data_IF_855101071914
#
_entry.id   IF_855101071914
#
_cell.length_a   1.000
_cell.length_b   1.000
_cell.length_c   1.000
_cell.angle_alpha   90.00
_cell.angle_beta   90.00
_cell.angle_gamma   90.00
#
_symmetry.space_group_name_H-M   'P 1'
#
loop_
_entity.id
_entity.type
_entity.pdbx_description
1 polymer ?
#
# COMPACT_ATOMS: atom_id res chain seq x y z
N UNK A 1 -3.39 -16.69 12.89
CA UNK A 1 -3.41 -14.79 12.98
C UNK A 1 -3.49 -14.34 14.39
N UNK A 2 -2.89 -13.07 14.41
CA UNK A 2 -2.64 -12.24 15.58
C UNK A 2 -3.81 -12.74 16.60
N UNK A 3 -4.17 -12.31 17.99
CA UNK A 3 -5.34 -12.03 18.85
C UNK A 3 -5.44 -10.68 18.36
N UNK A 4 -7.19 -10.68 17.91
CA UNK A 4 -7.95 -9.55 17.92
C UNK A 4 -7.58 -9.23 16.51
N UNK A 5 -6.99 -10.02 15.67
CA UNK A 5 -7.19 -9.66 13.98
C UNK A 5 -8.32 -10.34 13.49
N UNK A 6 -8.90 -9.57 12.80
CA UNK A 6 -9.98 -10.26 11.43
C UNK A 6 -9.19 -10.65 10.13
N UNK A 7 -9.36 -11.52 9.70
CA UNK A 7 -8.64 -12.26 8.61
C UNK A 7 -9.21 -11.84 7.61
N UNK A 8 -9.72 -11.92 6.22
CA UNK A 8 -10.28 -11.85 5.12
C UNK A 8 -9.49 -12.23 4.10
N UNK A 9 -9.72 -13.40 3.93
CA UNK A 9 -8.88 -14.11 2.77
C UNK A 9 -9.14 -13.68 1.51
N UNK A 10 -8.56 -13.14 0.93
CA UNK A 10 -8.80 -13.05 -1.14
C UNK A 10 -8.10 -13.59 -1.92
N UNK A 11 -7.84 -13.62 -2.93
CA UNK A 11 -6.85 -14.74 -4.13
C UNK A 11 -7.10 -13.77 -5.24
N UNK A 12 -7.68 -12.61 -5.46
CA UNK A 12 -7.30 -11.93 -6.87
C UNK A 12 -7.16 -10.30 -6.24
N UNK A 13 -6.71 -9.42 -7.31
CA UNK A 13 -6.79 -8.25 -7.65
C UNK A 13 -8.03 -7.53 -7.03
N UNK A 14 -9.02 -8.33 -7.83
CA UNK A 14 -10.96 -7.79 -7.32
C UNK A 14 -10.90 -7.84 -6.40
N UNK A 15 -11.18 -9.37 -5.93
CA UNK A 15 -11.63 -9.49 -4.53
C UNK A 15 -10.72 -8.80 -3.56
N UNK A 16 -9.38 -8.39 -3.36
CA UNK A 16 -8.96 -7.58 -2.51
C UNK A 16 -9.64 -6.23 -2.31
N UNK A 17 -9.68 -5.53 -3.41
CA UNK A 17 -10.34 -3.78 -4.08
C UNK A 17 -11.75 -4.26 -2.97
N UNK A 18 -12.85 -5.38 -3.67
CA UNK A 18 -13.68 -5.17 -2.82
C UNK A 18 -13.66 -5.23 -1.43
N UNK A 19 -13.24 -6.33 -0.78
CA UNK A 19 -13.57 -6.40 0.53
C UNK A 19 -12.66 -4.79 0.90
N UNK A 20 -11.76 -4.22 0.62
CA UNK A 20 -11.19 -3.15 1.03
C UNK A 20 -12.19 -2.14 1.11
N UNK A 21 -12.82 -2.20 -0.01
CA UNK A 21 -14.08 -1.36 0.03
C UNK A 21 -15.23 -1.44 0.67
N UNK A 22 -15.60 -2.78 1.19
CA UNK A 22 -16.37 -3.07 2.26
C UNK A 22 -16.10 -2.76 3.15
N UNK A 23 -15.01 -2.73 3.62
CA UNK A 23 -14.86 -2.21 4.95
C UNK A 23 -13.98 -0.88 5.52
N UNK A 24 -13.74 -0.66 4.68
CA UNK A 24 -12.91 1.22 4.75
C UNK A 24 -13.76 2.13 5.60
N UNK A 25 -14.76 2.05 5.53
CA UNK A 25 -15.72 2.95 6.55
C UNK A 25 -15.28 3.11 8.10
N UNK A 26 -15.51 1.46 8.74
CA UNK A 26 -14.86 1.16 9.55
C UNK A 26 -13.34 1.48 10.37
N UNK A 27 -12.49 2.33 9.12
CA UNK A 27 -10.96 1.77 9.34
C UNK A 27 -10.45 3.32 9.67
N UNK A 28 -10.18 3.75 10.79
CA UNK A 28 -9.06 4.26 10.89
C UNK A 28 -7.84 5.12 10.07
N UNK A 29 -7.30 3.48 9.88
CA UNK A 29 -6.02 3.69 9.16
C UNK A 29 -6.10 2.97 8.30
N UNK A 30 -5.68 2.84 6.50
CA UNK A 30 -5.65 2.12 5.50
C UNK A 30 -4.10 1.83 5.30
N UNK A 31 -4.08 0.79 5.45
CA UNK A 31 -2.26 0.94 5.14
C UNK A 31 -2.08 -0.54 3.76
N UNK A 32 -1.58 0.02 2.62
CA UNK A 32 -1.68 -0.99 1.48
C UNK A 32 0.11 -1.52 1.39
N UNK A 33 0.37 -2.27 2.14
CA UNK A 33 1.48 -3.24 2.22
C UNK A 33 1.97 -3.92 0.67
N UNK A 34 0.82 -4.74 0.35
CA UNK A 34 0.85 -5.72 -0.76
C UNK A 34 1.22 -5.22 -2.15
N UNK A 35 1.95 -6.24 -2.61
CA UNK A 35 2.18 -6.01 -4.22
C UNK A 35 1.19 -6.81 -4.93
N UNK A 36 0.30 -6.12 -5.41
CA UNK A 36 -0.76 -6.14 -6.49
C UNK A 36 0.00 -6.20 -7.89
N UNK A 37 0.21 -7.14 -8.93
CA UNK A 37 0.29 -7.53 -10.16
C UNK A 37 -0.84 -6.05 -11.05
N UNK A 38 0.02 -5.28 -11.88
CA UNK A 38 -0.71 -4.41 -12.69
C UNK A 38 -1.76 -4.72 -13.81
N UNK A 39 -1.71 -5.80 -14.02
CA UNK A 39 -2.78 -7.02 -14.51
C UNK A 39 -2.95 -8.15 -14.35
N UNK A 40 -3.98 -8.41 -15.15
CA UNK A 40 -4.45 -10.25 -14.93
C UNK A 40 -4.50 -10.57 -16.20
N UNK A 41 -5.02 -11.72 -16.56
CA UNK A 41 -5.16 -12.30 -17.67
C UNK A 41 -6.84 -11.99 -17.68
N UNK A 42 -7.21 -11.33 -18.91
CA UNK A 42 -8.44 -10.91 -19.37
C UNK A 42 -9.90 -11.91 -19.16
N UNK A 43 -9.00 -13.04 -19.55
CA UNK A 43 -9.85 -14.67 -19.16
C UNK A 43 -8.95 -15.81 -18.67
N UNK A 44 -9.67 -16.55 -17.50
CA UNK A 44 -8.98 -17.84 -17.26
C UNK A 44 -9.99 -18.89 -17.64
N UNK A 45 -8.85 -20.13 -18.22
CA UNK A 45 -9.42 -21.04 -18.44
C UNK A 45 -9.72 -21.87 -17.45
N UNK A 46 -11.19 -22.54 -17.72
CA UNK A 46 -11.85 -23.18 -16.45
C UNK A 46 -11.07 -24.64 -16.62
N UNK A 47 -10.67 -25.29 -17.34
CA UNK A 47 -9.80 -26.35 -18.23
C UNK A 47 -8.09 -25.89 -17.73
N UNK A 48 -7.23 -27.08 -17.12
CA UNK A 48 -5.89 -26.99 -17.91
C UNK A 48 -5.59 -26.52 -19.23
N UNK A 49 -5.01 -25.69 -19.49
CA UNK A 49 -4.34 -25.77 -20.93
C UNK A 49 -3.52 -26.78 -21.21
N UNK A 50 -4.23 -27.56 -21.66
CA UNK A 50 -2.79 -28.86 -22.80
C UNK A 50 -1.69 -27.97 -23.59
N UNK A 51 -0.32 -28.97 -23.22
CA UNK A 51 0.75 -28.54 -24.05
C UNK A 51 -0.14 -28.92 -25.52
N UNK A 52 0.20 -27.74 -26.26
CA UNK A 52 0.59 -28.11 -27.95
C UNK A 52 2.00 -27.68 -28.49
N UNK A 53 1.96 -27.62 -29.55
CA UNK A 53 3.29 -27.33 -30.71
C UNK A 53 2.96 -25.75 -31.27
N UNK A 54 1.83 -25.80 -30.67
CA UNK A 54 1.38 -24.06 -31.19
C UNK A 54 2.28 -22.89 -29.82
N UNK A 55 2.37 -21.62 -30.27
CA UNK A 55 2.83 -20.37 -29.04
C UNK A 55 1.18 -20.25 -28.70
N UNK A 56 1.07 -19.70 -27.36
CA UNK A 56 0.26 -19.43 -26.38
C UNK A 56 -0.15 -17.59 -26.93
N UNK A 57 -1.02 -17.01 -27.25
CA UNK A 57 -1.16 -15.56 -26.81
C UNK A 57 -2.06 -15.60 -25.37
N UNK A 58 -1.72 -14.51 -24.80
CA UNK A 58 -2.63 -14.39 -23.44
C UNK A 58 -2.62 -13.07 -23.36
N UNK A 59 -4.18 -12.52 -23.46
CA UNK A 59 -4.76 -11.20 -23.31
C UNK A 59 -4.55 -10.58 -22.17
N UNK A 60 -4.01 -9.81 -21.66
CA UNK A 60 -4.16 -9.04 -20.21
C UNK A 60 -4.47 -8.21 -20.19
N UNK A 61 -5.45 -7.41 -18.84
CA UNK A 61 -6.26 -6.31 -18.41
C UNK A 61 -6.07 -6.00 -17.72
N UNK A 62 -5.58 -4.50 -17.47
CA UNK A 62 -5.34 -3.59 -16.03
C UNK A 62 -6.16 -4.10 -14.93
N UNK A 63 -5.48 -4.54 -13.43
CA UNK A 63 -6.02 -4.33 -12.05
C UNK A 63 -6.36 -3.36 -12.33
N UNK A 64 -7.31 -2.74 -10.94
CA UNK A 64 -8.03 -2.00 -10.29
C UNK A 64 -6.54 -1.38 -9.24
N UNK A 65 -6.33 -0.26 -9.53
CA UNK A 65 -5.42 0.72 -8.47
C UNK A 65 -6.35 1.08 -7.52
N UNK A 66 -6.06 0.21 -6.71
CA UNK A 66 -6.85 0.05 -4.80
C UNK A 66 -6.83 1.31 -4.18
N UNK A 67 -5.14 1.94 -4.38
CA UNK A 67 -4.73 2.99 -3.44
C UNK A 67 -5.35 4.16 -3.98
N UNK A 68 -5.27 3.98 -5.64
CA UNK A 68 -5.46 5.24 -5.93
C UNK A 68 -6.85 5.57 -6.00
N UNK A 69 -7.91 4.46 -6.34
CA UNK A 69 -9.47 4.40 -5.83
C UNK A 69 -9.98 4.87 -4.35
N UNK A 70 -9.35 4.07 -3.15
CA UNK A 70 -9.24 5.14 -2.35
C UNK A 70 -8.91 6.39 -1.72
N UNK A 71 -7.83 7.07 -2.67
CA UNK A 71 -7.30 8.27 -2.55
C UNK A 71 -8.46 9.34 -2.88
N UNK A 72 -8.99 8.89 -4.51
CA UNK A 72 -9.67 9.41 -4.88
C UNK A 72 -11.19 9.91 -3.94
N UNK A 73 -12.01 8.59 -3.47
CA UNK A 73 -12.72 8.98 -2.91
C UNK A 73 -12.66 9.09 -0.89
N UNK A 74 -11.82 10.08 -0.99
CA UNK A 74 -11.12 10.23 0.40
C UNK A 74 -11.80 11.52 1.25
N UNK A 75 -12.56 12.28 0.52
CA UNK A 75 -13.31 13.50 0.83
C UNK A 75 -14.37 12.44 1.76
N UNK A 76 -15.24 11.31 1.19
CA UNK A 76 -16.16 10.65 2.01
C UNK A 76 -15.52 10.00 3.47
N UNK A 77 -14.44 9.83 3.55
CA UNK A 77 -13.69 9.18 5.06
C UNK A 77 -12.95 9.77 5.27
N UNK A 78 -13.06 9.71 6.99
CA UNK A 78 -11.78 10.46 8.10
C UNK A 78 -10.52 9.48 8.18
N UNK A 79 -10.13 8.45 7.12
CA UNK A 79 -9.35 7.56 7.61
C UNK A 79 -7.54 8.18 6.62
N UNK A 80 -6.18 7.73 7.44
CA UNK A 80 -5.20 7.68 7.14
C UNK A 80 -5.14 6.84 6.04
N UNK A 81 -3.84 7.41 4.90
CA UNK A 81 -4.25 6.56 3.59
C UNK A 81 -2.91 6.47 3.17
N UNK A 82 -2.31 4.83 3.63
CA UNK A 82 -0.11 4.37 3.63
C UNK A 82 -0.12 3.63 2.48
N UNK A 83 0.49 4.15 1.52
CA UNK A 83 1.12 3.27 0.66
C UNK A 83 2.53 2.81 1.07
N UNK A 84 2.99 1.77 0.31
CA UNK A 84 4.38 1.23 0.26
C UNK A 84 4.65 1.22 -1.46
N UNK A 85 6.00 1.64 -1.78
CA UNK A 85 7.13 2.00 -2.59
C UNK A 85 7.97 0.99 -2.74
N UNK A 86 8.46 0.50 -3.33
CA UNK A 86 10.00 -0.64 -3.57
C UNK A 86 10.48 0.21 -5.07
N UNK A 87 11.80 1.01 -4.94
CA UNK A 87 12.17 1.82 -6.05
C UNK A 87 14.03 1.64 -5.65
N UNK A 88 14.18 1.38 -6.76
CA UNK A 88 15.93 1.59 -6.89
C UNK A 88 16.65 2.64 -7.37
N UNK A 89 16.07 3.86 -8.31
CA UNK A 89 16.53 4.88 -8.33
C UNK A 89 15.32 6.28 -8.42
N UNK A 90 15.80 7.05 -8.18
CA UNK A 90 15.34 8.45 -8.63
C UNK A 90 14.16 8.05 -7.06
N UNK A 91 13.99 7.75 -5.81
CA UNK A 91 13.09 6.69 -4.84
C UNK A 91 12.22 7.83 -4.68
N UNK A 92 12.84 9.26 -4.31
CA UNK A 92 12.09 10.10 -3.55
C UNK A 92 11.36 11.08 -4.14
N UNK A 93 11.55 11.29 -5.51
CA UNK A 93 10.79 12.16 -6.48
C UNK A 93 9.81 11.13 -6.54
N UNK A 94 9.91 9.80 -7.29
CA UNK A 94 8.57 9.15 -7.98
C UNK A 94 7.44 8.48 -6.41
N UNK A 95 7.81 8.12 -5.07
CA UNK A 95 7.28 8.53 -4.12
C UNK A 95 6.15 9.50 -3.84
N UNK A 96 7.45 10.82 -4.25
CA UNK A 96 6.39 12.03 -3.78
C UNK A 96 5.38 12.17 -5.08
N UNK A 97 5.75 12.00 -6.26
CA UNK A 97 4.50 11.91 -7.10
C UNK A 97 3.54 11.30 -7.05
N UNK A 98 3.61 10.01 -6.63
CA UNK A 98 2.70 8.95 -5.83
C UNK A 98 2.16 9.20 -4.75
N UNK A 99 2.49 10.12 -4.00
CA UNK A 99 1.87 10.61 -2.70
C UNK A 99 0.42 11.85 -3.18
N UNK A 100 1.12 12.48 -4.29
CA UNK A 100 -0.04 13.61 -4.70
C UNK A 100 -0.59 12.80 -5.72
N UNK A 101 -0.45 11.92 -6.52
CA UNK A 101 -1.44 11.31 -7.55
C UNK A 101 -1.97 10.83 -6.76
N UNK A 102 -2.24 9.72 -5.62
CA UNK A 102 -3.14 8.54 -5.24
C UNK A 102 -3.64 9.46 -4.05
N UNK A 103 -3.17 11.02 -3.63
CA UNK A 103 -3.82 11.37 -2.58
C UNK A 103 -3.71 11.05 -1.24
N UNK A 104 -2.57 10.33 -0.92
CA UNK A 104 -1.57 9.43 0.25
C UNK A 104 -1.76 10.81 1.43
N UNK A 105 -1.56 10.33 2.61
CA UNK A 105 -1.26 11.06 3.78
C UNK A 105 0.17 10.47 4.14
N UNK A 106 0.35 9.29 3.50
CA UNK A 106 2.21 8.72 3.70
C UNK A 106 2.65 7.86 2.98
N UNK A 107 3.85 7.77 2.34
CA UNK A 107 3.95 6.75 1.48
C UNK A 107 5.33 5.86 2.25
N UNK A 108 5.91 4.85 2.51
CA UNK A 108 6.88 4.00 3.03
C UNK A 108 7.39 3.32 1.78
N UNK A 109 9.08 4.11 1.60
CA UNK A 109 10.22 3.92 0.33
C UNK A 109 10.97 2.29 0.87
N UNK A 110 10.94 1.74 0.40
CA UNK A 110 12.38 1.14 0.89
C UNK A 110 12.96 1.05 -0.56
N UNK A 111 14.54 1.22 -0.22
CA UNK A 111 15.48 1.06 -0.86
C UNK A 111 15.78 -0.27 -1.15
N UNK A 112 15.35 -0.89 -2.20
CA UNK A 112 16.02 -2.26 -2.72
C UNK A 112 16.78 -2.27 -3.46
N UNK A 113 18.07 -1.42 -3.39
CA UNK A 113 19.46 -1.03 -4.27
C UNK A 113 20.21 -1.89 -3.08
N UNK A 114 19.91 -1.68 -1.62
CA UNK A 114 21.36 -2.48 -0.90
C UNK A 114 20.89 -4.01 -0.89
N UNK A 115 21.87 -4.74 -0.66
CA UNK A 115 22.14 -5.89 -0.48
C UNK A 115 21.74 -6.32 0.90
N UNK A 116 21.44 -4.94 2.37
CA UNK A 116 21.91 -5.82 3.31
C UNK A 116 20.31 -5.22 4.13
N UNK A 117 19.25 -5.09 3.02
CA UNK A 117 18.03 -4.45 3.47
C UNK A 117 16.78 -5.16 2.13
N UNK A 118 15.71 -5.45 2.58
CA UNK A 118 14.83 -5.83 1.65
C UNK A 118 14.15 -6.84 1.91
N UNK A 119 13.83 -7.68 0.69
CA UNK A 119 12.70 -8.94 0.64
C UNK A 119 13.07 -9.72 1.63
N UNK A 120 14.41 -10.50 1.35
CA UNK A 120 15.15 -11.41 1.80
C UNK A 120 15.72 -11.51 3.47
N UNK A 121 15.71 -10.49 4.31
CA UNK A 121 16.51 -9.56 4.87
C UNK A 121 15.54 -10.16 6.14
N UNK A 122 15.49 -9.87 7.70
CA UNK A 122 14.62 -9.73 8.53
C UNK A 122 15.31 -8.23 8.94
N UNK A 123 15.64 -7.90 8.31
CA UNK A 123 16.07 -6.04 9.10
C UNK A 123 15.51 -5.29 7.89
N UNK A 124 14.95 -4.01 8.12
CA UNK A 124 15.01 -2.71 6.76
C UNK A 124 15.31 -1.56 6.99
N UNK A 125 15.30 -0.98 6.36
CA UNK A 125 15.54 0.37 6.37
C UNK A 125 14.62 1.24 5.56
N UNK A 126 13.98 2.21 5.70
CA UNK A 126 12.58 2.87 5.18
C UNK A 126 12.58 4.25 5.00
N UNK A 127 11.93 4.89 4.37
CA UNK A 127 12.37 6.59 4.20
C UNK A 127 10.36 6.53 4.19
N UNK A 128 10.15 7.32 5.55
CA UNK A 128 8.85 7.72 4.82
C UNK A 128 8.45 9.02 4.63
N UNK A 129 7.71 9.40 3.73
CA UNK A 129 7.32 10.61 2.94
C UNK A 129 6.06 11.29 3.27
N UNK A 130 5.61 12.21 3.67
CA UNK A 130 4.46 12.90 3.87
C UNK A 130 4.19 13.48 2.68
N UNK A 131 2.95 14.09 2.76
CA UNK A 131 1.90 14.45 2.26
C UNK A 131 2.18 16.06 2.06
N UNK A 132 2.52 16.05 3.33
CA UNK A 132 3.46 17.84 3.38
C UNK A 132 4.67 18.13 2.65
N UNK A 133 5.15 16.94 2.19
CA UNK A 133 6.50 16.99 1.95
C UNK A 133 7.70 16.34 2.67
N UNK A 134 7.42 16.64 3.62
CA UNK A 134 8.35 16.17 4.89
C UNK A 134 8.99 14.47 4.66
N UNK A 135 10.59 14.22 4.70
CA UNK A 135 11.08 12.80 4.35
C UNK A 135 11.69 12.76 6.21
N UNK A 136 10.85 11.38 6.60
CA UNK A 136 11.78 10.79 7.49
C UNK A 136 12.74 9.37 7.15
N UNK A 137 13.94 9.46 7.48
CA UNK A 137 14.57 7.98 7.49
C UNK A 137 14.48 7.19 9.10
N UNK A 138 14.97 5.69 8.28
CA UNK A 138 14.50 5.23 10.01
C UNK A 138 15.99 4.39 9.80
N UNK A 139 16.19 4.12 11.40
CA UNK A 139 17.60 3.38 11.28
C UNK A 139 17.13 2.27 10.65
N UNK A 140 18.21 1.39 10.28
CA UNK A 140 18.19 -0.58 10.19
C UNK A 140 17.57 -0.92 11.08
N UNK A 141 16.24 -1.61 11.29
CA UNK A 141 15.47 -1.84 12.19
C UNK A 141 14.99 -3.31 12.18
N UNK A 142 14.39 -4.06 12.77
CA UNK A 142 13.76 -5.20 12.41
C UNK A 142 12.32 -5.30 11.52
N UNK A 143 11.80 -5.75 10.96
CA UNK A 143 10.40 -5.57 10.17
C UNK A 143 9.15 -5.17 11.25
N UNK A 144 9.32 -6.03 12.79
CA UNK A 144 8.19 -5.42 13.39
C UNK A 144 8.64 -4.12 14.15
N UNK A 145 10.04 -3.34 14.23
CA UNK A 145 10.03 -2.34 14.39
C UNK A 145 9.60 -1.32 13.61
N UNK A 146 9.77 -1.44 12.54
CA UNK A 146 9.55 -0.90 11.10
C UNK A 146 7.94 -0.72 11.04
N UNK A 147 7.47 -2.09 11.11
CA UNK A 147 5.91 -1.83 11.47
C UNK A 147 5.42 -1.21 12.29
N UNK A 148 5.90 -1.20 13.75
CA UNK A 148 5.42 -0.21 15.05
C UNK A 148 5.70 1.22 14.44
N UNK A 149 6.97 1.76 13.80
CA UNK A 149 7.10 2.95 13.35
C UNK A 149 5.99 3.62 12.79
N UNK A 150 6.00 2.65 11.63
CA UNK A 150 4.78 3.07 10.47
C UNK A 150 3.69 3.19 11.53
N UNK A 151 3.03 2.50 12.27
CA UNK A 151 1.58 2.48 12.98
C UNK A 151 1.81 3.63 13.74
N UNK A 152 2.88 4.13 14.63
CA UNK A 152 2.59 5.48 15.17
C UNK A 152 2.96 6.95 14.20
N UNK A 153 3.31 6.93 13.37
CA UNK A 153 3.53 7.93 12.36
C UNK A 153 2.46 7.79 11.62
N UNK A 154 1.13 6.91 11.36
CA UNK A 154 -0.17 6.98 10.96
C UNK A 154 -0.73 7.36 12.22
N UNK A 155 -0.51 7.11 13.23
CA UNK A 155 -1.71 7.04 14.22
C UNK A 155 -1.43 8.72 15.10
N UNK A 156 -0.19 9.42 14.45
CA UNK A 156 0.11 10.74 14.84
C UNK A 156 -0.23 11.60 13.78
N UNK A 157 -0.81 10.94 12.01
CA UNK A 157 -1.33 12.22 11.47
C UNK A 157 -2.54 12.47 11.56
N UNK A 158 -3.56 11.29 12.45
CA UNK A 158 -4.86 11.14 12.53
C UNK A 158 -4.74 11.61 13.67
N UNK A 159 -4.69 11.82 14.94
CA UNK A 159 -4.89 12.67 15.76
C UNK A 159 -4.49 14.18 16.00
N UNK A 160 -3.98 14.46 14.88
CA UNK A 160 -3.23 15.74 14.61
C UNK A 160 -5.11 16.23 13.65
N UNK A 161 -5.43 15.62 12.82
CA UNK A 161 -6.54 15.94 12.25
C UNK A 161 -7.64 15.55 12.72
N UNK A 162 -7.67 15.20 13.25
CA UNK A 162 -9.07 15.00 14.71
C UNK A 162 -8.34 16.12 15.64
N UNK A 163 -7.92 16.82 16.17
CA UNK A 163 -7.39 17.90 17.33
C UNK A 163 -8.15 19.49 16.02
N UNK A 164 -7.51 19.25 14.92
CA UNK A 164 -7.93 20.19 14.14
C UNK A 164 -9.74 20.67 13.95
N UNK A 165 -10.33 19.57 14.02
CA UNK A 165 -11.57 19.17 13.83
C UNK A 165 -12.40 20.02 14.95
N UNK A 166 -12.05 19.88 16.10
CA UNK A 166 -12.29 20.08 17.18
C UNK A 166 -12.75 21.23 18.04
N UNK A 167 -11.53 22.43 17.10
CA UNK A 167 -11.18 24.04 17.68
C UNK A 167 -12.83 24.33 16.59
N UNK A 168 -13.78 24.30 16.65
CA UNK A 168 -15.10 25.17 15.43
C UNK A 168 -15.79 26.28 16.98
N UNK A 169 -15.64 27.45 16.47
CA UNK A 169 -15.97 28.79 16.83
C UNK A 169 -17.72 28.06 17.71
#
# INVERSE_FOLDING_TARGET
>A
TPLGVTLCKVRTALEMRDTVFEHRHDCAVIIKAAAVSDYRPKEAADQKIKKGDDDISLDLIRNPDILFELGQKKSDFSHVLVGFAAETQELLANAMEKVKKKNLDMIVANDVSRSDAGFATDTNQVKIIYADGRVEDSPLLSKDEVAGLILDRAMGIRNADCGLRGVGP
#
